data_IF_774694171856
#
_entry.id   IF_774694171856
#
_cell.length_a   1.000
_cell.length_b   1.000
_cell.length_c   1.000
_cell.angle_alpha   90.00
_cell.angle_beta   90.00
_cell.angle_gamma   90.00
#
_symmetry.space_group_name_H-M   'P 1'
#
loop_
_entity.id
_entity.type
_entity.pdbx_description
1 polymer ?
#
# COMPACT_ATOMS: atom_id res chain seq x y z
N UNK A 1 -15.78 -29.62 -10.15
CA UNK A 1 -15.76 -31.32 -10.15
C UNK A 1 -14.31 -31.39 -8.89
N UNK A 2 -14.62 -31.79 -7.63
CA UNK A 2 -13.32 -32.21 -6.83
C UNK A 2 -13.73 -33.41 -6.12
N UNK A 3 -12.93 -34.16 -6.14
CA UNK A 3 -13.00 -35.75 -5.72
C UNK A 3 -12.84 -34.83 -4.22
N UNK A 4 -13.23 -36.04 -3.28
CA UNK A 4 -13.25 -36.05 -1.95
C UNK A 4 -14.32 -37.07 -1.78
N UNK A 5 -13.50 -37.86 -0.34
CA UNK A 5 -13.71 -39.15 0.49
C UNK A 5 -14.95 -38.98 1.23
N UNK A 6 -16.07 -39.68 1.35
CA UNK A 6 -17.31 -39.76 1.67
C UNK A 6 -17.39 -39.77 3.57
N UNK A 7 -16.33 -40.02 3.69
CA UNK A 7 -15.96 -40.26 5.68
C UNK A 7 -15.16 -38.94 6.45
N UNK A 8 -15.08 -37.80 5.17
CA UNK A 8 -13.88 -37.19 6.18
C UNK A 8 -15.11 -35.67 5.90
N UNK A 9 -15.02 -35.08 7.55
CA UNK A 9 -15.39 -34.09 8.13
C UNK A 9 -15.23 -32.94 7.20
N UNK A 10 -16.47 -32.77 6.28
CA UNK A 10 -16.96 -31.19 5.51
C UNK A 10 -16.14 -30.24 6.37
N UNK A 11 -14.61 -29.51 6.44
CA UNK A 11 -14.56 -28.59 6.57
C UNK A 11 -15.87 -27.38 6.57
N UNK A 12 -16.65 -26.72 7.57
CA UNK A 12 -17.38 -26.16 6.95
C UNK A 12 -16.40 -24.38 6.91
N UNK A 13 -16.53 -24.15 5.96
CA UNK A 13 -15.94 -22.63 5.96
C UNK A 13 -17.11 -21.49 6.31
N UNK A 14 -16.51 -21.10 7.28
CA UNK A 14 -17.03 -20.09 7.77
C UNK A 14 -17.27 -19.09 6.75
N UNK A 15 -18.53 -18.60 6.24
CA UNK A 15 -18.13 -16.99 5.62
C UNK A 15 -18.00 -15.72 6.36
N UNK A 16 -16.57 -15.15 5.94
CA UNK A 16 -16.18 -13.81 6.43
C UNK A 16 -16.99 -12.76 6.25
N UNK A 17 -17.63 -12.72 7.37
CA UNK A 17 -18.65 -11.60 7.52
C UNK A 17 -18.31 -10.05 7.43
N UNK A 18 -18.25 -8.79 6.77
CA UNK A 18 -17.49 -7.87 6.71
C UNK A 18 -17.72 -7.18 7.81
N UNK A 19 -17.41 -7.26 9.17
CA UNK A 19 -17.84 -6.55 9.95
C UNK A 19 -16.88 -5.20 10.58
N UNK A 20 -17.41 -4.29 11.31
CA UNK A 20 -17.26 -3.37 11.38
C UNK A 20 -15.66 -3.03 11.66
N UNK A 21 -14.44 -3.98 11.92
CA UNK A 21 -13.14 -3.89 12.54
C UNK A 21 -11.80 -3.93 11.58
N UNK A 22 -12.50 -4.11 10.33
CA UNK A 22 -11.36 -3.19 9.11
C UNK A 22 -10.67 -2.49 9.38
N UNK A 23 -8.93 -2.40 9.79
CA UNK A 23 -8.19 -0.98 9.76
C UNK A 23 -7.35 -1.48 8.06
N UNK A 24 -7.28 -0.49 8.03
CA UNK A 24 -6.34 0.06 7.00
C UNK A 24 -4.83 0.14 7.01
N UNK A 25 -4.24 -0.73 6.80
CA UNK A 25 -2.67 -0.11 6.91
C UNK A 25 -1.72 0.11 5.86
N UNK A 26 -0.97 1.06 5.64
CA UNK A 26 -0.17 1.64 4.73
C UNK A 26 0.97 1.43 4.80
N UNK A 27 1.94 0.93 3.97
CA UNK A 27 3.41 0.23 4.03
C UNK A 27 4.17 1.02 2.86
N UNK A 28 5.16 1.38 3.61
CA UNK A 28 5.92 1.80 2.30
C UNK A 28 7.06 1.00 2.28
N UNK A 29 7.67 0.35 1.68
CA UNK A 29 8.72 -0.43 1.79
C UNK A 29 9.99 -0.30 0.19
N UNK A 30 11.07 -0.41 0.62
CA UNK A 30 12.01 -0.58 -0.67
C UNK A 30 12.50 -2.07 -0.57
N UNK A 31 13.67 -2.13 -1.77
CA UNK A 31 14.62 -3.75 -1.19
C UNK A 31 15.11 -3.83 -0.12
N UNK A 32 15.38 -2.93 0.50
CA UNK A 32 16.54 -2.88 1.78
C UNK A 32 14.91 -3.52 2.96
N UNK A 33 13.87 -3.38 2.73
CA UNK A 33 12.79 -3.65 3.62
C UNK A 33 11.55 -2.42 3.97
N UNK A 34 10.89 -2.62 5.09
CA UNK A 34 10.13 -1.54 4.93
C UNK A 34 10.84 -0.19 5.89
N UNK A 35 9.72 0.76 4.97
CA UNK A 35 10.72 2.13 5.32
C UNK A 35 9.47 2.98 6.62
N UNK A 36 8.20 2.62 6.53
CA UNK A 36 7.12 3.50 7.21
C UNK A 36 5.95 2.19 7.27
N UNK A 37 5.18 2.19 8.42
CA UNK A 37 4.03 1.53 8.74
C UNK A 37 3.06 2.14 9.14
N UNK A 38 1.97 2.57 8.78
CA UNK A 38 0.98 3.11 9.35
C UNK A 38 -0.24 2.57 9.41
N UNK A 39 -1.42 2.64 10.78
CA UNK A 39 -2.21 2.09 10.56
C UNK A 39 -3.49 3.00 11.49
N UNK A 40 -3.94 3.64 10.61
CA UNK A 40 -5.16 4.77 11.30
C UNK A 40 -6.38 3.87 11.65
N UNK A 41 -6.64 3.89 13.16
CA UNK A 41 -7.73 3.01 13.01
C UNK A 41 -8.82 3.53 13.21
N UNK A 42 -9.88 2.44 11.80
CA UNK A 42 -10.88 3.44 11.85
C UNK A 42 -11.33 4.86 10.56
N UNK A 43 -10.56 4.80 10.16
CA UNK A 43 -9.90 6.50 8.82
C UNK A 43 -9.96 6.17 7.58
N UNK A 44 -10.74 6.17 6.83
CA UNK A 44 -10.63 6.01 5.52
C UNK A 44 -10.03 6.63 4.68
N UNK A 45 -8.45 6.52 4.40
CA UNK A 45 -7.42 7.33 3.44
C UNK A 45 -8.28 8.07 2.44
N UNK A 46 -8.26 9.80 3.19
CA UNK A 46 -8.37 10.78 1.99
C UNK A 46 -7.19 11.42 1.51
N UNK A 47 -7.65 12.32 0.96
CA UNK A 47 -6.11 12.57 -0.18
C UNK A 47 -5.35 13.51 0.89
N UNK A 48 -5.90 14.39 1.86
CA UNK A 48 -5.39 15.48 2.76
C UNK A 48 -4.04 14.18 3.55
N UNK A 49 -4.53 13.11 4.27
CA UNK A 49 -4.48 11.84 5.09
C UNK A 49 -3.08 11.17 4.04
N UNK A 50 -3.25 11.52 2.85
CA UNK A 50 -2.07 10.51 2.02
C UNK A 50 -1.07 11.60 2.24
N UNK A 51 -1.06 12.78 2.16
CA UNK A 51 -0.40 14.03 2.10
C UNK A 51 0.56 14.22 3.56
N UNK A 52 -0.20 13.99 4.27
CA UNK A 52 0.09 13.98 5.51
C UNK A 52 1.56 12.60 5.56
N UNK A 53 0.90 11.19 5.46
CA UNK A 53 1.45 10.11 5.20
C UNK A 53 2.46 10.39 4.55
N UNK A 54 2.92 10.58 3.58
CA UNK A 54 3.95 11.26 2.28
C UNK A 54 5.04 12.20 2.98
N UNK A 55 4.58 12.89 3.88
CA UNK A 55 5.70 14.16 4.77
C UNK A 55 6.15 13.54 5.82
N UNK A 56 5.73 12.19 6.61
CA UNK A 56 5.91 11.27 7.63
C UNK A 56 6.86 10.69 6.76
N UNK A 57 6.80 9.74 5.52
CA UNK A 57 7.42 8.53 4.75
C UNK A 57 8.80 9.17 4.46
N UNK A 58 8.87 11.06 4.18
CA UNK A 58 10.05 11.75 3.93
C UNK A 58 10.82 11.59 5.13
N UNK A 59 10.52 12.11 5.90
CA UNK A 59 11.05 11.62 7.70
C UNK A 59 11.23 10.37 7.64
N UNK A 60 10.83 9.63 7.52
CA UNK A 60 11.26 7.95 7.81
C UNK A 60 12.63 7.55 6.38
N UNK A 61 12.30 8.12 5.32
CA UNK A 61 13.15 8.11 4.41
C UNK A 61 14.55 9.15 4.71
N UNK A 62 14.44 10.50 5.00
CA UNK A 62 15.82 10.93 5.78
C UNK A 62 16.47 10.23 6.67
N UNK A 63 16.10 9.29 7.89
CA UNK A 63 16.57 8.30 8.95
C UNK A 63 16.62 6.68 8.58
N UNK A 64 15.99 6.07 7.78
CA UNK A 64 16.17 5.36 7.37
C UNK A 64 17.12 4.43 5.80
N UNK A 65 17.12 5.67 5.17
CA UNK A 65 17.76 5.71 3.73
C UNK A 65 18.66 6.68 3.34
N UNK A 66 19.57 6.99 4.30
CA UNK A 66 20.60 8.28 4.42
C UNK A 66 21.19 7.64 2.46
N UNK A 67 20.92 9.44 1.79
CA UNK A 67 21.01 9.27 0.19
C UNK A 67 20.30 9.43 -1.03
N UNK A 68 18.59 8.61 -0.22
CA UNK A 68 17.78 8.21 -1.10
C UNK A 68 17.26 9.38 -1.48
N UNK A 69 16.56 10.62 -0.89
CA UNK A 69 15.98 11.90 -1.14
C UNK A 69 17.30 12.74 -2.08
N UNK A 70 18.37 12.44 -1.89
CA UNK A 70 19.45 12.89 -2.71
C UNK A 70 19.69 12.39 -4.35
N UNK A 71 19.32 10.96 -4.62
CA UNK A 71 19.22 10.12 -5.67
C UNK A 71 17.89 10.24 -6.49
N UNK A 72 16.89 11.37 -6.01
CA UNK A 72 15.67 11.05 -6.39
C UNK A 72 14.87 10.05 -5.69
N UNK A 73 13.46 10.36 -5.78
CA UNK A 73 12.89 9.01 -5.31
C UNK A 73 11.53 8.77 -6.06
N UNK A 74 11.47 7.33 -6.61
CA UNK A 74 10.55 7.27 -7.86
C UNK A 74 9.56 6.61 -6.64
N UNK A 75 8.42 6.81 -6.62
CA UNK A 75 7.38 5.84 -6.03
C UNK A 75 6.28 4.84 -7.02
N UNK A 76 6.42 4.02 -6.64
CA UNK A 76 5.01 2.77 -7.60
C UNK A 76 4.00 2.78 -6.23
N UNK A 77 2.90 3.41 -6.79
CA UNK A 77 1.29 3.10 -5.57
C UNK A 77 0.71 2.84 -6.98
N UNK A 78 -0.45 2.28 -6.61
CA UNK A 78 -1.55 1.70 -7.01
C UNK A 78 -2.41 2.75 -7.95
N UNK A 79 -3.34 2.67 -8.57
CA UNK A 79 -3.91 3.98 -9.29
C UNK A 79 -4.91 4.24 -8.81
N UNK A 80 -5.32 4.15 -7.72
CA UNK A 80 -6.50 5.05 -6.29
C UNK A 80 -6.89 6.48 -6.50
N UNK A 81 -7.99 6.57 -6.58
CA UNK A 81 -8.41 7.73 -7.26
C UNK A 81 -7.60 9.05 -5.62
N UNK A 82 -7.46 8.63 -4.93
CA UNK A 82 -7.17 9.07 -4.09
C UNK A 82 -5.27 9.50 -4.02
N UNK A 83 -4.41 9.08 -4.48
CA UNK A 83 -3.82 9.31 -5.22
C UNK A 83 -3.50 10.03 -6.41
N UNK A 84 -4.45 10.22 -7.31
CA UNK A 84 -4.40 10.82 -8.13
C UNK A 84 -5.28 11.84 -8.23
N UNK A 85 -5.19 12.40 -6.73
CA UNK A 85 -5.95 13.83 -6.47
C UNK A 85 -5.05 14.50 -6.95
N UNK A 86 -5.57 16.30 -7.56
CA UNK A 86 -4.58 17.40 -7.39
C UNK A 86 -3.32 17.47 -6.40
N UNK A 87 -4.32 17.55 -5.66
CA UNK A 87 -3.19 17.86 -3.85
C UNK A 87 -2.33 16.95 -4.16
N UNK A 88 -2.59 15.44 -3.92
CA UNK A 88 -1.09 14.76 -3.78
C UNK A 88 -0.40 14.91 -4.94
N UNK A 89 -0.35 15.11 -6.30
CA UNK A 89 0.52 15.43 -7.19
C UNK A 89 1.18 16.61 -6.82
N UNK A 90 0.32 17.87 -6.68
CA UNK A 90 1.25 19.06 -5.73
C UNK A 90 2.53 18.50 -4.89
N UNK A 91 1.92 17.74 -4.24
CA UNK A 91 3.16 17.05 -3.11
C UNK A 91 4.18 16.60 -3.57
N UNK A 92 3.94 15.41 -4.61
CA UNK A 92 4.85 14.77 -5.20
C UNK A 92 5.89 16.01 -5.67
N UNK A 93 5.19 16.65 -6.59
CA UNK A 93 6.11 17.55 -7.10
C UNK A 93 7.36 18.16 -6.51
N UNK A 94 6.97 19.08 -5.21
CA UNK A 94 7.24 19.83 -4.71
C UNK A 94 8.25 18.89 -3.69
N UNK A 95 8.26 17.65 -3.67
CA UNK A 95 9.45 16.69 -3.01
C UNK A 95 10.26 16.29 -4.49
N UNK A 96 10.08 16.42 -5.15
CA UNK A 96 10.57 16.36 -6.62
C UNK A 96 11.06 14.65 -6.44
N UNK A 97 9.19 13.96 -6.28
CA UNK A 97 9.46 12.65 -6.42
C UNK A 97 8.75 11.65 -8.29
N UNK A 98 9.20 10.98 -8.65
CA UNK A 98 8.82 10.89 -10.23
C UNK A 98 7.70 9.62 -9.18
N UNK A 99 6.70 9.78 -9.81
CA UNK A 99 5.31 8.30 -9.80
C UNK A 99 6.03 7.52 -10.99
N UNK A 100 6.09 6.17 -10.67
CA UNK A 100 6.14 5.01 -11.56
C UNK A 100 4.82 4.71 -12.23
N UNK A 101 4.27 4.87 -13.66
CA UNK A 101 3.03 4.72 -14.26
C UNK A 101 2.57 3.12 -14.03
N UNK A 102 1.76 2.84 -13.91
CA UNK A 102 1.30 1.82 -13.40
C UNK A 102 -0.31 1.37 -14.46
N UNK A 103 -0.02 0.29 -14.82
CA UNK A 103 -1.05 0.28 -15.85
C UNK A 103 -2.39 0.03 -14.70
N UNK A 104 -4.01 0.08 -14.86
CA UNK A 104 -4.75 -0.56 -14.42
C UNK A 104 -5.19 -1.80 -13.96
N UNK A 105 -5.57 -2.14 -13.03
CA UNK A 105 -6.34 -3.72 -12.58
C UNK A 105 -4.59 -4.58 -12.92
N UNK A 106 -3.72 -4.16 -12.43
CA UNK A 106 -2.19 -4.92 -12.81
C UNK A 106 -1.91 -5.25 -11.28
N UNK A 107 -2.32 -6.51 -10.48
CA UNK A 107 -1.86 -6.33 -9.21
C UNK A 107 -0.82 -7.29 -8.99
N UNK A 108 -0.17 -8.01 -10.47
CA UNK A 108 1.07 -8.77 -10.91
C UNK A 108 1.90 -7.94 -10.45
N UNK A 109 1.91 -6.55 -11.08
CA UNK A 109 2.96 -5.66 -11.54
C UNK A 109 3.06 -5.03 -10.33
N UNK A 110 2.13 -5.04 -9.18
CA UNK A 110 2.24 -4.42 -7.95
C UNK A 110 3.48 -5.14 -6.95
N UNK A 111 4.32 -4.65 -6.44
CA UNK A 111 5.07 -5.85 -5.95
C UNK A 111 4.61 -5.78 -4.08
N UNK A 112 3.98 -4.81 -3.99
CA UNK A 112 2.96 -4.81 -2.36
C UNK A 112 2.16 -5.93 -2.46
N UNK A 113 1.13 -6.16 -3.62
CA UNK A 113 0.28 -6.93 -4.19
C UNK A 113 0.96 -8.44 -4.16
N UNK A 114 1.75 -8.84 -4.91
CA UNK A 114 2.58 -9.88 -4.96
C UNK A 114 3.27 -10.81 -4.25
N UNK A 115 3.69 -9.63 -3.10
CA UNK A 115 4.96 -10.35 -2.43
C UNK A 115 4.36 -9.74 -1.04
N UNK A 116 4.28 -8.91 -0.54
CA UNK A 116 4.15 -8.28 0.66
C UNK A 116 2.95 -8.74 0.67
N UNK A 117 1.79 -8.79 0.91
CA UNK A 117 0.24 -8.74 0.97
C UNK A 117 -0.36 -10.03 0.79
N UNK A 118 0.74 -10.67 -0.65
CA UNK A 118 0.37 -12.35 -1.00
C UNK A 118 0.11 -13.34 -0.20
N UNK A 119 -1.63 -13.37 0.43
CA UNK A 119 -2.31 -14.67 1.38
C UNK A 119 -3.38 -14.57 1.37
#
# INVERSE_FOLDING_TARGET
MTWKDPSFPVTKTFKVQRSAAKVMATVFWDAKGVILDISPQGQCTNATQYCSTLTSLRDAIRRKRPGLLRRGVVLQDDNEITHSANLTQQWLQRYGWEILPHPAHSPDLTPSEFHLFAF
#
